data_IF_789653667768
#
_entry.id   IF_789653667768
#
_cell.length_a   1.000
_cell.length_b   1.000
_cell.length_c   1.000
_cell.angle_alpha   90.00
_cell.angle_beta   90.00
_cell.angle_gamma   90.00
#
_symmetry.space_group_name_H-M   'P 1'
#
loop_
_entity.id
_entity.type
_entity.pdbx_description
1 polymer ?
#
# COMPACT_ATOMS: atom_id res chain seq x y z
N UNK A 1 26.98 86.75 -23.91
CA UNK A 1 26.23 86.02 -24.43
C UNK A 1 27.39 84.21 -23.74
N UNK A 2 28.06 84.34 -24.50
CA UNK A 2 28.64 83.05 -24.00
C UNK A 2 29.20 82.40 -23.04
N UNK A 3 29.01 83.74 -21.81
CA UNK A 3 29.60 82.57 -20.27
C UNK A 3 28.17 82.03 -19.51
N UNK A 4 27.06 82.48 -20.43
CA UNK A 4 25.77 81.74 -20.04
C UNK A 4 25.23 81.07 -20.83
N UNK A 5 25.74 80.98 -22.33
CA UNK A 5 25.74 79.08 -22.62
C UNK A 5 26.48 78.36 -22.22
N UNK A 6 27.88 78.32 -21.71
CA UNK A 6 28.71 77.33 -20.60
C UNK A 6 27.83 76.84 -19.80
N UNK A 7 27.36 77.97 -18.70
CA UNK A 7 26.37 77.41 -17.66
C UNK A 7 25.53 76.77 -17.95
N UNK A 8 24.68 76.92 -19.03
CA UNK A 8 23.56 76.19 -19.48
C UNK A 8 24.16 74.68 -19.69
N UNK A 9 25.08 74.40 -20.74
CA UNK A 9 25.47 73.54 -21.21
C UNK A 9 26.19 72.22 -20.47
N UNK A 10 26.65 72.91 -19.27
CA UNK A 10 27.23 72.26 -18.17
C UNK A 10 26.27 71.74 -17.17
N UNK A 11 25.38 72.17 -16.88
CA UNK A 11 23.78 72.04 -15.91
C UNK A 11 23.34 70.97 -16.72
N UNK A 12 22.98 71.03 -18.27
CA UNK A 12 22.30 70.39 -18.73
C UNK A 12 23.23 68.92 -18.97
N UNK A 13 24.30 68.93 -18.81
CA UNK A 13 25.37 67.57 -18.97
C UNK A 13 25.22 67.37 -17.58
N UNK A 14 25.49 67.93 -16.35
CA UNK A 14 25.26 67.07 -14.91
C UNK A 14 23.89 66.65 -14.66
N UNK A 15 22.58 67.46 -15.46
CA UNK A 15 21.61 66.73 -14.76
C UNK A 15 21.12 65.28 -15.44
N UNK A 16 21.47 65.40 -17.39
CA UNK A 16 21.69 64.37 -18.26
C UNK A 16 22.71 63.13 -17.05
N UNK A 17 23.88 63.31 -16.88
CA UNK A 17 24.28 62.61 -16.15
C UNK A 17 24.13 61.41 -14.87
N UNK A 18 23.47 62.43 -13.84
CA UNK A 18 22.35 62.18 -12.72
C UNK A 18 21.19 61.18 -13.33
N UNK A 19 20.47 61.76 -13.94
CA UNK A 19 19.49 60.74 -14.87
C UNK A 19 19.97 59.35 -15.26
N UNK A 20 21.13 59.71 -16.25
CA UNK A 20 21.44 58.37 -16.72
C UNK A 20 22.29 57.50 -15.63
N UNK A 21 22.97 58.10 -14.89
CA UNK A 21 23.21 56.92 -13.50
C UNK A 21 22.11 56.26 -13.00
N UNK A 22 21.08 56.92 -12.60
CA UNK A 22 19.62 56.34 -11.77
C UNK A 22 19.21 55.90 -12.47
N UNK A 23 19.19 56.15 -13.75
CA UNK A 23 18.33 55.23 -15.09
C UNK A 23 19.15 53.99 -15.31
N UNK A 24 20.48 53.51 -15.46
CA UNK A 24 21.26 52.69 -15.22
C UNK A 24 21.17 51.62 -13.91
N UNK A 25 21.88 52.23 -12.76
CA UNK A 25 21.05 51.69 -11.58
C UNK A 25 19.78 50.86 -11.29
N UNK A 26 18.81 52.14 -11.89
CA UNK A 26 17.68 51.01 -12.15
C UNK A 26 17.21 49.66 -12.48
N UNK A 27 17.87 50.31 -13.68
CA UNK A 27 17.69 48.81 -14.62
C UNK A 27 18.48 47.94 -14.42
N UNK A 28 19.74 47.95 -13.34
CA UNK A 28 20.66 46.60 -13.47
C UNK A 28 19.63 46.24 -11.61
N UNK A 29 19.16 46.96 -10.82
CA UNK A 29 18.51 46.53 -9.98
C UNK A 29 16.94 45.61 -10.06
N UNK A 30 16.37 46.58 -11.62
CA UNK A 30 15.42 45.33 -12.06
C UNK A 30 16.08 44.30 -12.66
N UNK A 31 16.85 43.89 -13.53
CA UNK A 31 17.74 42.81 -13.92
C UNK A 31 18.02 41.97 -12.34
N UNK A 32 18.46 42.61 -11.56
CA UNK A 32 18.79 41.56 -10.34
C UNK A 32 17.43 40.92 -9.73
N UNK A 33 16.58 41.80 -9.35
CA UNK A 33 15.53 41.44 -8.80
C UNK A 33 15.03 40.27 -9.63
N UNK A 34 14.44 40.40 -11.05
CA UNK A 34 14.08 39.84 -12.04
C UNK A 34 14.87 38.45 -12.24
N UNK A 35 16.20 38.03 -12.21
CA UNK A 35 17.10 37.00 -12.03
C UNK A 35 17.06 36.81 -10.81
N UNK A 36 17.19 37.04 -9.97
CA UNK A 36 16.67 36.43 -8.09
C UNK A 36 15.62 35.53 -7.74
N UNK A 37 14.27 36.28 -8.77
CA UNK A 37 13.02 36.01 -8.60
C UNK A 37 12.59 34.65 -9.83
N UNK A 38 13.69 34.55 -10.54
CA UNK A 38 13.47 33.55 -11.48
C UNK A 38 14.72 32.44 -10.91
N UNK A 39 15.90 32.22 -10.54
CA UNK A 39 16.13 31.83 -10.30
C UNK A 39 15.36 30.44 -8.56
N UNK A 40 15.06 32.27 -7.79
CA UNK A 40 13.91 31.05 -6.74
C UNK A 40 12.84 30.48 -7.47
N UNK A 41 12.32 30.92 -8.35
CA UNK A 41 11.38 30.20 -9.01
C UNK A 41 11.53 28.80 -9.68
N UNK A 42 12.95 28.81 -10.25
CA UNK A 42 13.34 27.70 -10.87
C UNK A 42 14.04 26.46 -9.44
N UNK A 43 14.49 27.34 -8.25
CA UNK A 43 14.71 26.33 -7.48
C UNK A 43 13.69 25.65 -6.53
N UNK A 44 12.56 26.31 -6.78
CA UNK A 44 11.51 25.96 -6.30
C UNK A 44 10.78 24.94 -6.76
N UNK A 45 10.44 25.09 -8.25
CA UNK A 45 10.05 24.33 -8.95
C UNK A 45 10.52 22.79 -9.06
N UNK A 46 11.90 23.10 -8.63
CA UNK A 46 12.57 21.61 -9.15
C UNK A 46 12.71 21.04 -7.57
N UNK A 47 12.24 21.97 -6.32
CA UNK A 47 12.16 20.66 -5.28
C UNK A 47 10.59 19.96 -5.45
N UNK A 48 9.85 20.70 -6.27
CA UNK A 48 8.20 19.74 -6.11
C UNK A 48 8.54 19.07 -7.01
N UNK A 49 9.15 19.32 -8.49
CA UNK A 49 8.95 17.87 -9.31
C UNK A 49 10.23 16.66 -8.57
N UNK A 50 10.89 16.99 -7.23
CA UNK A 50 11.42 15.84 -7.06
C UNK A 50 10.90 15.19 -5.92
N UNK A 51 9.80 15.54 -5.10
CA UNK A 51 8.73 15.47 -4.21
C UNK A 51 7.79 14.49 -5.27
N UNK A 52 7.55 14.80 -6.48
CA UNK A 52 6.00 14.25 -7.76
C UNK A 52 7.07 13.15 -7.62
N UNK A 53 8.75 13.01 -7.77
CA UNK A 53 8.89 12.09 -8.64
C UNK A 53 9.35 11.17 -7.50
N UNK A 54 9.31 11.12 -6.54
CA UNK A 54 9.28 10.15 -5.04
C UNK A 54 8.38 9.60 -5.02
N UNK A 55 7.12 10.68 -4.92
CA UNK A 55 5.47 9.88 -4.46
C UNK A 55 5.53 9.05 -6.10
N UNK A 56 5.86 9.20 -6.88
CA UNK A 56 5.40 8.10 -7.94
C UNK A 56 6.34 6.99 -7.95
N UNK A 57 7.73 6.57 -7.48
CA UNK A 57 8.28 6.05 -7.06
C UNK A 57 7.65 5.23 -5.66
N UNK A 58 7.02 5.72 -4.98
CA UNK A 58 6.87 4.76 -4.08
C UNK A 58 5.00 4.40 -4.37
N UNK A 59 4.81 4.77 -5.22
CA UNK A 59 3.36 4.42 -5.85
C UNK A 59 3.56 3.11 -6.68
N UNK A 60 5.17 3.33 -6.81
CA UNK A 60 5.71 2.14 -8.20
C UNK A 60 5.92 0.74 -7.87
N UNK A 61 6.00 0.87 -6.45
CA UNK A 61 6.82 -0.30 -5.44
C UNK A 61 8.31 -0.10 -6.00
N UNK A 62 8.59 0.88 -5.85
CA UNK A 62 10.51 1.21 -6.29
C UNK A 62 11.37 0.72 -5.27
N UNK A 63 11.61 -0.82 -5.96
CA UNK A 63 12.76 -1.33 -4.41
C UNK A 63 13.92 -0.80 -3.88
N UNK A 64 14.28 0.46 -4.73
CA UNK A 64 15.69 1.38 -4.39
C UNK A 64 14.93 2.35 -3.36
N UNK A 65 13.85 2.58 -3.41
CA UNK A 65 13.29 3.09 -2.46
C UNK A 65 12.52 2.93 -1.02
N UNK A 66 11.49 1.57 -1.60
CA UNK A 66 11.34 0.83 -0.67
C UNK A 66 11.98 -0.24 0.60
N UNK A 67 12.93 -0.49 -0.34
CA UNK A 67 13.84 -1.45 0.79
C UNK A 67 14.44 -1.11 1.74
N UNK A 68 14.94 0.45 1.39
CA UNK A 68 15.36 1.45 2.51
C UNK A 68 14.53 1.82 3.40
N UNK A 69 13.10 2.17 3.12
CA UNK A 69 11.95 2.16 4.17
C UNK A 69 12.02 1.24 5.21
N UNK A 70 12.57 0.86 5.94
CA UNK A 70 12.79 -0.23 7.12
C UNK A 70 12.53 0.90 7.95
N UNK A 71 12.34 0.82 9.69
CA UNK A 71 12.69 1.50 10.46
C UNK A 71 13.69 2.07 11.04
N UNK A 72 13.75 3.56 11.07
CA UNK A 72 15.16 4.14 11.03
C UNK A 72 15.89 4.50 10.15
N UNK A 73 15.77 3.66 8.95
CA UNK A 73 16.51 4.12 8.03
C UNK A 73 16.09 5.40 6.82
N UNK A 74 16.62 5.91 5.95
CA UNK A 74 16.44 7.02 5.08
C UNK A 74 16.58 6.38 3.44
N UNK A 75 15.84 6.46 2.62
CA UNK A 75 16.24 6.57 1.37
C UNK A 75 16.12 7.62 0.68
N UNK A 76 17.08 7.70 0.09
CA UNK A 76 17.89 8.80 -0.94
C UNK A 76 17.19 9.13 -2.64
N UNK A 77 16.98 10.28 -2.54
CA UNK A 77 16.66 10.36 -4.31
C UNK A 77 17.55 11.55 -5.02
N UNK A 78 18.71 11.43 -5.36
CA UNK A 78 19.64 12.02 -6.39
C UNK A 78 19.01 12.65 -7.93
N UNK A 79 18.93 13.56 -8.23
CA UNK A 79 18.36 13.84 -9.22
C UNK A 79 18.58 15.38 -9.59
N UNK A 80 19.04 15.65 -11.23
CA UNK A 80 19.47 16.78 -12.09
C UNK A 80 17.54 17.11 -12.74
N UNK A 81 17.18 17.93 -12.37
CA UNK A 81 15.87 18.71 -13.23
C UNK A 81 15.48 19.79 -13.66
N UNK A 82 16.01 20.16 -14.57
CA UNK A 82 15.52 21.92 -15.13
C UNK A 82 16.96 22.47 -15.21
N UNK A 83 18.53 21.93 -15.15
CA UNK A 83 19.46 22.09 -15.12
C UNK A 83 19.87 22.27 -13.48
N UNK A 84 19.25 22.02 -12.78
CA UNK A 84 19.43 22.24 -11.05
C UNK A 84 19.68 21.17 -10.48
N UNK A 85 20.18 20.84 -9.19
CA UNK A 85 20.30 19.73 -8.46
C UNK A 85 19.12 19.47 -7.46
N UNK A 86 18.53 18.27 -7.21
CA UNK A 86 17.69 17.99 -6.53
C UNK A 86 18.19 16.68 -5.58
N UNK A 87 18.12 16.80 -4.56
CA UNK A 87 18.32 15.64 -3.68
C UNK A 87 16.62 15.42 -2.68
N UNK A 88 16.04 14.33 -2.27
CA UNK A 88 15.06 14.32 -1.69
C UNK A 88 15.22 13.11 -0.90
N UNK A 89 15.08 13.30 0.35
CA UNK A 89 15.46 12.45 1.43
C UNK A 89 13.86 11.86 1.71
N UNK A 90 13.41 10.76 2.11
CA UNK A 90 12.59 9.90 2.95
C UNK A 90 12.33 9.06 4.08
N UNK A 91 12.01 8.90 4.67
CA UNK A 91 11.89 8.09 6.24
C UNK A 91 10.33 8.12 6.55
N UNK A 92 10.53 6.72 7.31
CA UNK A 92 9.13 6.79 7.87
C UNK A 92 9.00 7.59 9.51
N UNK A 93 8.54 8.02 9.77
CA UNK A 93 8.00 8.92 11.22
C UNK A 93 8.00 8.07 12.22
N UNK A 94 9.03 8.25 13.23
CA UNK A 94 9.02 7.47 14.74
C UNK A 94 7.38 8.02 15.53
N UNK A 95 6.86 7.46 16.29
CA UNK A 95 6.77 6.08 16.70
C UNK A 95 5.67 5.36 15.46
N UNK A 96 5.86 3.68 15.26
CA UNK A 96 6.45 2.71 14.22
C UNK A 96 4.47 2.75 13.67
N UNK A 97 4.11 3.55 13.11
CA UNK A 97 3.15 3.28 12.31
C UNK A 97 3.44 3.30 11.10
N UNK A 98 3.82 2.87 10.18
CA UNK A 98 3.99 2.77 9.01
C UNK A 98 3.32 3.78 8.09
N UNK A 99 2.17 4.16 8.72
CA UNK A 99 1.65 5.40 7.87
C UNK A 99 1.87 7.12 7.72
N UNK A 100 2.91 6.90 8.49
CA UNK A 100 3.44 8.67 8.22
C UNK A 100 4.60 8.35 7.27
N UNK A 101 4.97 9.28 6.42
CA UNK A 101 6.33 9.44 5.66
C UNK A 101 6.57 11.04 5.87
N UNK A 102 7.70 11.10 6.11
CA UNK A 102 8.46 12.07 6.33
C UNK A 102 9.28 12.67 4.79
N UNK A 103 9.02 13.39 4.37
CA UNK A 103 10.00 14.13 3.28
C UNK A 103 10.96 15.71 3.14
N UNK A 104 11.88 15.66 3.14
CA UNK A 104 12.99 16.46 2.97
C UNK A 104 13.37 16.74 1.41
N UNK A 105 12.80 18.02 0.91
CA UNK A 105 13.74 18.20 -1.10
C UNK A 105 14.05 19.37 -0.88
N UNK A 106 15.38 19.47 -1.10
CA UNK A 106 16.43 19.87 -1.25
C UNK A 106 16.84 20.58 -2.36
N UNK A 107 16.57 21.60 -3.21
CA UNK A 107 17.14 21.49 -4.49
C UNK A 107 18.17 23.13 -4.70
N UNK A 108 18.72 22.98 -5.43
CA UNK A 108 19.36 24.18 -5.96
C UNK A 108 19.63 24.50 -7.14
N UNK A 109 19.99 25.89 -7.57
CA UNK A 109 19.83 26.31 -9.50
C UNK A 109 20.42 27.62 -9.24
N UNK A 110 21.54 27.30 -9.89
CA UNK A 110 22.73 28.26 -9.70
C UNK A 110 23.20 28.73 -8.26
N UNK A 111 23.11 29.74 -7.66
CA UNK A 111 23.00 30.16 -6.19
C UNK A 111 22.15 30.10 -5.60
N UNK A 112 20.67 29.58 -5.82
CA UNK A 112 19.94 29.95 -5.15
C UNK A 112 19.48 28.59 -4.63
N UNK A 113 19.12 28.07 -3.52
CA UNK A 113 18.53 26.97 -2.58
C UNK A 113 17.17 27.59 -2.46
N UNK A 114 16.32 25.49 -2.22
CA UNK A 114 15.16 25.79 -1.34
C UNK A 114 15.19 24.69 -1.24
N UNK A 115 14.15 24.55 -0.54
CA UNK A 115 13.78 23.22 1.35
C UNK A 115 12.89 23.42 1.02
N UNK A 116 11.88 21.94 0.74
CA UNK A 116 10.05 22.16 1.32
C UNK A 116 10.28 20.61 1.94
N UNK A 117 9.79 20.47 2.98
CA UNK A 117 9.40 19.45 4.14
C UNK A 117 7.92 19.48 3.94
N UNK A 118 7.67 18.06 3.78
CA UNK A 118 6.44 17.02 3.55
C UNK A 118 6.16 16.65 4.94
N UNK A 119 5.07 15.76 5.58
CA UNK A 119 4.67 15.34 6.49
C UNK A 119 3.56 14.30 5.48
N UNK A 120 3.21 13.43 5.05
CA UNK A 120 2.36 12.79 4.20
C UNK A 120 1.95 11.57 5.52
N UNK A 121 -0.21 11.09 5.48
CA UNK A 121 -0.05 9.75 5.92
C UNK A 121 -0.62 9.17 4.89
N UNK A 122 0.08 7.49 4.92
CA UNK A 122 -0.36 6.63 3.85
C UNK A 122 -1.47 6.04 4.49
N UNK A 123 -2.94 6.64 3.87
CA UNK A 123 -3.78 5.84 4.24
C UNK A 123 -4.05 4.89 3.23
N UNK A 124 -4.03 3.57 3.72
CA UNK A 124 -4.15 2.46 2.47
C UNK A 124 -5.66 2.60 1.93
N UNK A 125 -5.76 2.21 0.39
CA UNK A 125 -7.33 2.39 -0.24
C UNK A 125 -7.68 1.38 0.61
N UNK A 126 -9.30 1.54 1.05
CA UNK A 126 -9.63 0.81 1.90
C UNK A 126 -9.38 -0.75 1.91
N UNK A 127 -8.97 -0.86 2.81
CA UNK A 127 -9.24 -2.40 3.23
C UNK A 127 -10.17 -3.02 3.87
N UNK A 128 -10.73 -4.63 3.51
CA UNK A 128 -11.86 -4.54 4.24
C UNK A 128 -11.92 -5.01 5.40
N UNK A 129 -12.56 -4.96 6.38
CA UNK A 129 -13.01 -5.41 7.46
C UNK A 129 -12.50 -6.88 7.80
N UNK A 130 -11.75 -7.28 8.86
CA UNK A 130 -11.63 -8.76 9.10
C UNK A 130 -11.87 -9.06 10.23
N UNK A 131 -13.47 -9.38 10.47
CA UNK A 131 -13.76 -9.77 12.05
C UNK A 131 -14.11 -11.31 12.12
N UNK A 132 -12.99 -12.69 11.33
CA UNK A 132 -13.09 -13.59 11.89
C UNK A 132 -11.71 -14.23 10.90
N UNK A 133 -11.28 -14.90 10.86
CA UNK A 133 -10.14 -16.12 10.51
C UNK A 133 -10.93 -16.53 8.66
N UNK A 134 -12.16 -16.93 8.63
CA UNK A 134 -13.21 -17.16 7.99
C UNK A 134 -14.59 -16.10 7.54
N UNK A 135 -14.38 -15.88 6.89
CA UNK A 135 -15.67 -14.62 6.45
C UNK A 135 -16.57 -15.23 5.62
N UNK A 136 -17.58 -15.84 5.76
CA UNK A 136 -18.35 -16.79 4.73
C UNK A 136 -19.82 -15.85 4.28
N UNK A 137 -19.78 -15.71 3.73
CA UNK A 137 -21.40 -14.29 3.06
C UNK A 137 -21.98 -15.10 1.77
N UNK A 138 -22.23 -16.06 1.62
CA UNK A 138 -23.18 -17.13 0.76
C UNK A 138 -24.18 -17.47 1.76
N UNK A 139 -25.23 -17.47 0.90
CA UNK A 139 -26.66 -18.00 1.66
C UNK A 139 -27.16 -18.64 0.88
N UNK A 140 -27.48 -19.98 1.02
CA UNK A 140 -26.90 -20.59 2.05
C UNK A 140 -25.59 -21.23 1.62
N UNK A 141 -24.90 -21.59 2.36
CA UNK A 141 -23.63 -22.20 2.00
C UNK A 141 -23.00 -23.54 2.55
N UNK A 142 -22.26 -24.12 1.54
CA UNK A 142 -21.86 -25.74 1.30
C UNK A 142 -20.27 -25.20 2.45
N UNK A 143 -20.51 -26.05 3.78
CA UNK A 143 -19.13 -25.85 4.51
C UNK A 143 -19.05 -26.96 4.82
N UNK A 144 -17.56 -27.84 4.84
CA UNK A 144 -16.94 -29.01 4.96
C UNK A 144 -15.67 -29.09 5.42
N UNK A 145 -15.55 -29.77 6.35
CA UNK A 145 -14.57 -30.20 7.04
C UNK A 145 -14.27 -31.37 7.56
N UNK A 146 -12.98 -32.06 6.59
CA UNK A 146 -12.80 -33.28 6.70
C UNK A 146 -11.17 -33.90 7.07
N UNK A 147 -10.83 -34.40 7.56
CA UNK A 147 -9.56 -34.86 8.45
C UNK A 147 -9.44 -34.19 9.70
N UNK A 148 -8.03 -33.77 9.88
CA UNK A 148 -8.35 -33.02 10.99
C UNK A 148 -7.44 -31.23 10.46
N UNK A 149 -8.72 -30.64 9.69
CA UNK A 149 -8.19 -29.06 9.36
C UNK A 149 -8.50 -28.63 10.52
N UNK A 150 -8.08 -27.17 10.39
CA UNK A 150 -8.40 -26.43 11.53
C UNK A 150 -8.36 -25.14 11.24
N UNK A 151 -8.74 -24.21 11.87
CA UNK A 151 -9.31 -23.04 11.64
C UNK A 151 -9.68 -22.40 12.97
N UNK A 152 -8.30 -20.99 13.24
CA UNK A 152 -8.00 -20.44 14.75
C UNK A 152 -8.23 -18.81 14.61
N UNK A 153 -9.13 -18.39 15.29
CA UNK A 153 -9.10 -16.95 14.88
C UNK A 153 -8.53 -16.16 16.20
N UNK A 154 -7.71 -16.58 16.94
CA UNK A 154 -7.08 -15.90 17.63
C UNK A 154 -5.46 -15.18 17.00
N UNK A 155 -4.66 -14.35 17.36
CA UNK A 155 -3.88 -13.48 16.21
C UNK A 155 -2.42 -14.65 16.51
N UNK A 156 -1.91 -15.01 15.29
CA UNK A 156 -0.85 -15.73 15.32
C UNK A 156 0.08 -14.55 14.23
N UNK A 157 1.25 -14.82 14.78
CA UNK A 157 2.73 -14.07 13.96
C UNK A 157 2.93 -14.88 12.61
N UNK A 158 3.59 -14.33 12.16
CA UNK A 158 4.29 -14.85 10.72
C UNK A 158 4.74 -15.85 11.13
N UNK A 159 5.44 -16.06 11.95
CA UNK A 159 6.36 -17.08 12.40
C UNK A 159 5.83 -18.56 12.63
N UNK A 160 4.16 -18.63 12.94
CA UNK A 160 3.75 -19.33 13.86
C UNK A 160 3.96 -19.29 15.20
N UNK A 161 3.92 -18.48 15.82
CA UNK A 161 3.46 -18.09 17.15
C UNK A 161 2.49 -17.49 17.14
N UNK A 162 1.73 -18.17 18.74
CA UNK A 162 0.56 -17.28 19.05
C UNK A 162 1.17 -16.25 19.55
N UNK A 163 0.42 -14.55 19.81
CA UNK A 163 0.42 -13.83 19.83
C UNK A 163 -0.24 -13.90 21.79
N UNK A 164 0.63 -13.79 22.80
CA UNK A 164 0.38 -13.40 24.28
C UNK A 164 -1.00 -12.31 24.11
N UNK A 165 -1.05 -11.29 23.64
CA UNK A 165 -1.93 -10.24 23.43
C UNK A 165 -3.08 -10.63 22.68
N UNK A 166 -3.89 -11.32 23.67
CA UNK A 166 -5.63 -12.01 23.17
C UNK A 166 -6.10 -10.86 22.92
N UNK A 167 -6.10 -9.36 22.75
CA UNK A 167 -7.08 -8.21 22.84
C UNK A 167 -7.31 -7.71 21.05
N UNK A 168 -6.38 -9.14 20.56
CA UNK A 168 -6.30 -8.96 18.87
C UNK A 168 -6.80 -9.82 18.12
N UNK A 169 -7.22 -10.86 19.34
CA UNK A 169 -7.71 -12.56 18.56
C UNK A 169 -9.07 -11.45 18.09
N UNK A 170 -9.89 -12.69 16.97
CA UNK A 170 -10.85 -12.55 16.22
C UNK A 170 -11.87 -13.68 16.41
N UNK A 171 -12.68 -13.78 15.99
CA UNK A 171 -13.98 -14.86 15.66
C UNK A 171 -13.20 -15.75 14.80
N UNK A 172 -13.39 -17.53 15.35
CA UNK A 172 -12.97 -18.41 14.03
C UNK A 172 -13.90 -18.08 13.10
N UNK A 173 -15.17 -18.29 12.74
CA UNK A 173 -15.59 -18.04 11.75
C UNK A 173 -16.72 -17.08 11.15
N UNK A 174 -17.14 -16.32 10.48
CA UNK A 174 -18.14 -15.12 10.38
C UNK A 174 -19.21 -16.06 9.57
N UNK A 175 -20.28 -16.22 9.54
CA UNK A 175 -21.63 -16.42 8.90
C UNK A 175 -22.66 -15.31 8.45
N UNK A 176 -23.52 -15.37 7.65
CA UNK A 176 -24.31 -14.33 7.89
C UNK A 176 -25.94 -14.75 8.28
N UNK A 177 -26.01 -15.66 8.29
CA UNK A 177 -27.00 -16.25 9.16
C UNK A 177 -27.41 -17.28 10.32
N UNK A 178 -28.35 -17.42 10.96
CA UNK A 178 -28.40 -18.28 12.14
C UNK A 178 -28.23 -19.64 11.70
N UNK A 179 -28.90 -19.69 10.10
CA UNK A 179 -29.12 -20.89 9.46
C UNK A 179 -27.65 -22.14 9.10
N UNK A 180 -27.47 -20.75 8.56
CA UNK A 180 -25.33 -21.26 8.11
C UNK A 180 -24.83 -21.49 9.24
N UNK A 181 -25.04 -20.74 10.54
CA UNK A 181 -24.31 -21.16 11.76
C UNK A 181 -24.28 -22.77 12.50
N UNK A 182 -25.78 -22.99 11.95
CA UNK A 182 -25.90 -24.82 12.16
C UNK A 182 -25.54 -25.65 11.20
N UNK A 183 -24.75 -24.99 9.87
CA UNK A 183 -23.91 -25.66 8.96
C UNK A 183 -22.43 -25.96 9.35
N UNK A 184 -22.20 -25.12 10.20
CA UNK A 184 -20.27 -24.55 10.33
C UNK A 184 -20.71 -25.72 11.42
N UNK A 185 -21.66 -25.53 12.59
CA UNK A 185 -21.46 -26.15 14.33
C UNK A 185 -21.13 -27.70 14.62
N UNK A 186 -21.07 -28.30 13.54
CA UNK A 186 -20.92 -29.61 13.75
C UNK A 186 -19.07 -29.87 13.77
N UNK A 187 -18.40 -28.79 13.18
CA UNK A 187 -17.12 -28.85 12.83
C UNK A 187 -16.62 -27.96 13.58
N UNK A 188 -17.37 -27.47 14.98
CA UNK A 188 -16.72 -26.16 16.07
C UNK A 188 -15.42 -27.34 17.31
N UNK A 189 -15.45 -28.38 16.58
CA UNK A 189 -14.20 -29.30 17.91
C UNK A 189 -12.56 -28.24 16.94
N UNK A 190 -12.84 -28.12 15.60
CA UNK A 190 -11.43 -27.97 14.90
C UNK A 190 -11.63 -26.09 14.64
N UNK A 191 -12.48 -25.44 14.90
CA UNK A 191 -12.68 -24.09 14.94
C UNK A 191 -12.64 -23.86 16.51
N UNK A 192 -11.21 -22.58 16.67
CA UNK A 192 -10.52 -21.92 17.58
C UNK A 192 -11.24 -20.59 17.17
N UNK A 193 -12.05 -19.59 18.48
CA UNK A 193 -11.93 -17.85 18.01
C UNK A 193 -12.11 -17.67 19.13
N UNK A 194 -11.79 -16.24 20.05
CA UNK A 194 -11.72 -15.51 20.76
C UNK A 194 -12.45 -14.04 20.57
N UNK A 195 -13.56 -13.75 20.29
CA UNK A 195 -14.66 -13.91 21.62
C UNK A 195 -15.11 -15.69 21.23
N UNK A 196 -15.59 -15.55 19.85
CA UNK A 196 -16.72 -16.88 19.32
C UNK A 196 -15.50 -17.41 18.52
N UNK A 197 -15.92 -18.89 18.53
CA UNK A 197 -15.19 -19.58 17.26
C UNK A 197 -16.67 -19.59 16.40
N UNK A 198 -18.13 -19.36 16.42
CA UNK A 198 -18.86 -19.01 14.99
C UNK A 198 -19.73 -17.69 15.96
N UNK A 199 -19.25 -16.93 14.62
CA UNK A 199 -20.27 -15.94 15.22
C UNK A 199 -21.44 -15.88 13.61
N UNK A 200 -22.78 -14.89 14.50
CA UNK A 200 -23.51 -14.40 12.74
C UNK A 200 -23.57 -13.40 12.92
N UNK A 201 -22.58 -12.63 11.94
CA UNK A 201 -22.33 -11.03 11.93
C UNK A 201 -22.18 -10.58 10.05
N UNK A 202 -22.70 -10.34 9.45
CA UNK A 202 -22.61 -9.59 8.18
C UNK A 202 -21.14 -9.93 8.14
N UNK A 203 -20.85 -10.41 7.33
CA UNK A 203 -19.08 -10.20 6.70
C UNK A 203 -19.32 -8.96 6.08
N UNK A 204 -17.98 -8.24 6.02
CA UNK A 204 -17.71 -7.22 5.36
C UNK A 204 -17.70 -7.45 3.73
N UNK A 205 -18.25 -6.77 2.83
CA UNK A 205 -18.22 -6.96 1.96
C UNK A 205 -17.42 -6.49 1.09
N UNK A 206 -16.28 -7.01 0.34
CA UNK A 206 -15.26 -7.03 -0.36
C UNK A 206 -15.63 -6.09 -2.01
N UNK A 207 -16.56 -6.49 -2.28
CA UNK A 207 -17.37 -6.01 -3.65
C UNK A 207 -16.64 -4.52 -4.00
N UNK A 208 -16.61 -3.27 -2.78
CA UNK A 208 -16.02 -1.98 -3.04
C UNK A 208 -14.71 -1.67 -3.53
N UNK A 209 -14.05 -3.19 -3.09
CA UNK A 209 -12.11 -3.12 -3.17
C UNK A 209 -11.56 -3.69 -3.96
N UNK A 210 -12.36 -4.98 -4.97
CA UNK A 210 -12.58 -6.02 -5.77
C UNK A 210 -11.94 -5.20 -7.17
N UNK A 211 -12.53 -3.99 -7.58
CA UNK A 211 -11.81 -3.42 -9.17
C UNK A 211 -10.45 -3.01 -8.82
N UNK A 212 -10.49 -2.29 -7.53
CA UNK A 212 -8.97 -1.82 -7.42
C UNK A 212 -7.43 -2.59 -7.08
N UNK A 213 -8.03 -3.43 -6.97
CA UNK A 213 -7.00 -5.09 -6.36
C UNK A 213 -6.95 -5.71 -7.86
N UNK A 214 -8.09 -5.91 -8.90
CA UNK A 214 -8.00 -6.17 -10.09
C UNK A 214 -7.00 -5.24 -10.93
N UNK A 215 -7.01 -3.95 -10.71
CA UNK A 215 -6.59 -2.85 -11.42
C UNK A 215 -4.48 -2.99 -10.69
N UNK A 216 -4.24 -3.00 -9.83
CA UNK A 216 -3.25 -2.93 -8.99
C UNK A 216 -2.63 -4.58 -9.46
N UNK A 217 -3.24 -5.62 -9.64
CA UNK A 217 -3.08 -6.78 -9.75
C UNK A 217 -0.95 -6.93 -10.05
N UNK A 218 0.11 -7.49 -9.59
CA UNK A 218 1.05 -7.52 -9.58
C UNK A 218 0.84 -8.66 -10.71
N UNK A 219 0.54 -10.19 -10.50
CA UNK A 219 0.52 -11.03 -10.93
C UNK A 219 -0.96 -11.65 -11.36
N UNK A 220 -1.53 -11.78 -13.01
CA UNK A 220 -2.62 -12.29 -13.03
C UNK A 220 -2.53 -13.73 -13.62
N UNK A 221 -3.29 -14.89 -13.00
CA UNK A 221 -3.12 -16.03 -13.19
C UNK A 221 -4.46 -16.33 -13.87
N UNK A 222 -4.19 -17.12 -15.00
CA UNK A 222 -4.77 -17.57 -15.95
C UNK A 222 -6.05 -18.35 -15.25
N UNK A 223 -7.48 -18.44 -16.04
CA UNK A 223 -8.24 -19.87 -15.89
C UNK A 223 -7.57 -21.50 -15.72
N UNK A 224 -8.02 -22.15 -14.98
CA UNK A 224 -7.62 -23.45 -14.79
C UNK A 224 -5.83 -23.66 -14.80
N UNK A 225 -5.32 -22.30 -14.16
CA UNK A 225 -3.96 -22.41 -13.82
C UNK A 225 -3.56 -23.16 -12.59
N UNK A 226 -2.21 -23.86 -12.91
CA UNK A 226 -1.94 -25.06 -11.49
C UNK A 226 -0.33 -24.03 -11.63
N UNK A 227 -0.18 -23.36 -10.35
CA UNK A 227 0.85 -22.37 -9.80
C UNK A 227 1.38 -23.52 -8.67
N UNK A 228 2.60 -23.22 -8.63
CA UNK A 228 3.38 -23.59 -7.56
C UNK A 228 5.28 -22.41 -8.30
N UNK A 229 5.53 -22.12 -6.76
CA UNK A 229 6.54 -21.23 -6.17
C UNK A 229 6.62 -20.12 -4.94
N UNK A 230 7.15 -18.92 -5.43
CA UNK A 230 6.88 -18.22 -4.17
C UNK A 230 6.77 -16.55 -4.52
N UNK A 231 5.20 -16.41 -4.31
CA UNK A 231 4.96 -14.88 -5.24
C UNK A 231 5.11 -13.96 -4.00
N UNK A 232 5.68 -12.45 -4.22
CA UNK A 232 6.21 -11.47 -3.31
C UNK A 232 7.08 -12.51 -2.17
N UNK A 233 6.97 -11.31 -1.25
CA UNK A 233 8.01 -11.29 0.24
C UNK A 233 7.13 -10.48 0.99
N UNK A 234 7.35 -10.66 3.13
CA UNK A 234 7.07 -10.13 3.87
C UNK A 234 7.31 -8.54 3.45
N UNK A 235 8.17 -8.26 2.72
CA UNK A 235 9.24 -6.92 2.69
C UNK A 235 8.22 -6.37 1.56
N UNK A 236 8.27 -7.04 0.55
CA UNK A 236 7.38 -6.73 -1.19
C UNK A 236 6.09 -8.12 -1.32
N UNK A 237 5.33 -7.70 -0.17
CA UNK A 237 4.24 -8.25 -0.61
C UNK A 237 3.50 -8.06 -2.07
N UNK A 238 2.19 -8.86 -2.69
CA UNK A 238 2.41 -8.38 -4.00
C UNK A 238 0.22 -9.25 -3.97
N UNK A 239 -0.07 -8.29 -5.00
CA UNK A 239 -1.96 -8.75 -5.32
C UNK A 239 -1.66 -9.60 -6.66
N UNK A 240 -2.15 -11.02 -6.38
CA UNK A 240 -2.54 -11.96 -7.36
C UNK A 240 -3.98 -11.78 -7.73
N UNK A 241 -4.59 -11.84 -9.21
CA UNK A 241 -5.65 -11.91 -9.93
C UNK A 241 -5.80 -13.26 -9.97
N UNK A 242 -6.74 -14.30 -9.72
CA UNK A 242 -7.18 -15.24 -10.82
C UNK A 242 -8.33 -14.84 -11.24
N UNK A 243 -8.58 -14.63 -12.88
CA UNK A 243 -9.86 -14.27 -13.66
C UNK A 243 -10.27 -16.25 -13.87
N UNK A 244 -10.89 -16.74 -13.04
CA UNK A 244 -11.70 -18.51 -13.07
C UNK A 244 -10.98 -19.25 -12.34
N UNK A 245 -10.54 -19.91 -12.35
CA UNK A 245 -10.02 -21.44 -11.63
C UNK A 245 -8.61 -21.53 -11.75
N UNK A 246 -7.89 -21.31 -10.24
CA UNK A 246 -6.55 -21.64 -10.11
C UNK A 246 -6.31 -22.70 -8.92
N UNK A 247 -5.35 -23.59 -9.05
CA UNK A 247 -4.74 -24.16 -8.41
C UNK A 247 -3.30 -23.99 -7.97
N UNK A 248 -3.35 -23.71 -6.83
CA UNK A 248 -2.02 -23.02 -6.06
C UNK A 248 -1.33 -24.89 -5.39
N UNK A 249 -0.58 -25.44 -5.70
CA UNK A 249 0.18 -27.00 -5.83
C UNK A 249 1.72 -27.30 -5.56
N UNK A 250 1.94 -27.88 -4.55
CA UNK A 250 3.41 -28.28 -3.86
C UNK A 250 4.18 -27.58 -3.19
N UNK A 251 5.19 -26.99 -3.04
CA UNK A 251 5.93 -26.05 -1.85
C UNK A 251 6.08 -24.83 -2.39
N UNK A 252 5.79 -23.46 -1.88
CA UNK A 252 5.28 -22.77 -2.51
C UNK A 252 5.40 -21.14 -1.09
N UNK A 253 4.89 -20.50 -1.59
CA UNK A 253 4.36 -19.12 -0.50
C UNK A 253 4.22 -18.08 -1.10
N UNK A 254 2.74 -17.25 -0.77
CA UNK A 254 2.57 -15.97 -1.31
C UNK A 254 2.03 -15.38 0.08
N UNK A 255 2.99 -13.96 -0.61
CA UNK A 255 2.84 -13.13 0.68
C UNK A 255 1.83 -11.63 -0.28
N UNK A 256 0.85 -11.22 0.63
CA UNK A 256 0.00 -9.92 0.15
C UNK A 256 -1.96 -10.58 0.05
N UNK A 257 -1.87 -10.12 -0.87
CA UNK A 257 -3.65 -9.93 -1.38
C UNK A 257 -4.09 -11.06 -2.46
N UNK A 258 -4.97 -12.11 -2.18
CA UNK A 258 -4.96 -12.84 -3.47
C UNK A 258 -6.69 -12.81 -3.94
N UNK A 259 -6.80 -11.96 -4.98
CA UNK A 259 -7.93 -11.84 -5.26
C UNK A 259 -8.72 -13.06 -6.47
N UNK A 260 -9.93 -13.79 -6.37
CA UNK A 260 -10.24 -15.48 -7.10
C UNK A 260 -11.43 -14.71 -7.75
N UNK A 261 -11.74 -14.64 -9.14
CA UNK A 261 -12.53 -14.31 -9.88
C UNK A 261 -13.45 -15.69 -9.78
N UNK A 262 -13.87 -16.68 -9.06
CA UNK A 262 -13.81 -18.00 -9.31
C UNK A 262 -13.66 -19.16 -7.93
N UNK A 263 -13.06 -20.39 -8.73
CA UNK A 263 -12.53 -20.95 -7.42
C UNK A 263 -11.25 -21.07 -7.40
N UNK A 264 -10.74 -21.23 -6.12
CA UNK A 264 -9.47 -21.59 -5.69
C UNK A 264 -9.08 -22.98 -4.88
N UNK A 265 -8.19 -23.84 -5.39
CA UNK A 265 -7.74 -25.05 -4.91
C UNK A 265 -6.35 -24.73 -4.38
N UNK A 266 -6.19 -24.77 -2.88
CA UNK A 266 -4.60 -25.46 -2.12
C UNK A 266 -4.35 -26.95 -1.98
N UNK A 267 -3.28 -27.25 -2.56
CA UNK A 267 -3.19 -28.77 -2.37
C UNK A 267 -1.18 -28.61 -2.32
N UNK A 268 -0.87 -29.71 -1.83
CA UNK A 268 0.65 -29.65 -0.80
C UNK A 268 0.64 -28.91 0.15
N UNK A 269 2.44 -28.19 0.34
CA UNK A 269 2.22 -26.99 1.59
C UNK A 269 2.79 -25.96 0.64
N UNK A 270 1.43 -25.04 0.77
CA UNK A 270 1.54 -24.04 0.16
C UNK A 270 0.84 -22.71 1.09
N UNK A 271 1.71 -22.03 1.81
CA UNK A 271 1.52 -20.97 2.50
C UNK A 271 1.01 -19.72 2.34
N UNK A 272 0.01 -19.51 2.60
CA UNK A 272 -0.54 -17.88 2.12
C UNK A 272 -0.44 -17.13 3.07
N UNK A 273 0.49 -15.96 2.87
CA UNK A 273 0.65 -14.97 4.33
C UNK A 273 -0.37 -13.50 3.61
N UNK A 274 -1.11 -13.53 4.56
CA UNK A 274 -2.16 -11.88 4.14
C UNK A 274 -3.33 -12.58 3.87
N UNK A 275 -4.30 -11.82 2.76
CA UNK A 275 -6.00 -12.05 2.97
C UNK A 275 -5.90 -12.46 1.11
N UNK A 276 -6.84 -13.64 1.46
CA UNK A 276 -7.59 -14.21 0.08
C UNK A 276 -9.18 -14.01 0.16
N UNK A 277 -9.46 -13.63 -0.99
CA UNK A 277 -10.70 -13.26 -1.50
C UNK A 277 -11.46 -14.20 -2.02
N UNK A 278 -12.15 -14.60 -2.37
CA UNK A 278 -12.71 -15.30 -3.44
C UNK A 278 -14.05 -15.12 -3.68
N UNK A 279 -14.70 -14.35 -5.09
CA UNK A 279 -15.75 -13.84 -5.30
C UNK A 279 -16.50 -14.29 -6.79
N UNK A 280 -17.84 -13.92 -7.43
CA UNK A 280 -18.13 -14.17 -8.58
C UNK A 280 -19.17 -15.54 -8.90
N UNK A 281 -19.40 -15.89 -9.76
CA UNK A 281 -21.22 -16.73 -10.08
C UNK A 281 -20.36 -17.90 -9.85
N UNK A 282 -19.26 -18.07 -9.55
CA UNK A 282 -18.84 -19.46 -8.73
C UNK A 282 -17.76 -19.75 -8.10
N UNK A 283 -18.14 -19.05 -6.65
CA UNK A 283 -16.91 -19.16 -5.80
C UNK A 283 -17.09 -20.57 -4.93
N UNK A 284 -15.67 -21.40 -4.91
CA UNK A 284 -15.30 -21.98 -4.15
C UNK A 284 -14.05 -21.84 -3.27
N UNK A 285 -13.62 -22.29 -2.36
CA UNK A 285 -12.61 -22.25 -1.61
C UNK A 285 -12.28 -23.84 -1.03
N UNK A 286 -11.25 -24.36 -1.81
CA UNK A 286 -11.08 -26.35 -1.60
C UNK A 286 -9.33 -25.62 -0.93
N UNK A 287 -9.42 -26.48 0.04
CA UNK A 287 -8.06 -27.36 0.27
C UNK A 287 -8.49 -28.52 0.34
N UNK A 288 -7.70 -29.01 -0.30
CA UNK A 288 -7.35 -30.13 -0.86
C UNK A 288 -5.99 -31.09 -0.72
N UNK A 289 -5.78 -31.70 0.64
CA UNK A 289 -4.70 -32.46 0.88
C UNK A 289 -4.13 -33.81 0.62
N UNK A 290 -4.14 -33.85 -0.38
CA UNK A 290 -3.61 -35.43 -1.03
C UNK A 290 -1.96 -36.13 -0.58
N UNK A 291 -1.07 -34.84 -0.33
CA UNK A 291 -0.01 -34.36 0.80
C UNK A 291 0.47 -33.17 1.23
N UNK A 292 0.51 -32.98 2.28
CA UNK A 292 0.80 -31.91 2.27
C UNK A 292 0.06 -30.89 3.64
N UNK A 293 0.44 -29.61 4.20
CA UNK A 293 -0.07 -29.29 5.17
C UNK A 293 -0.31 -27.30 4.89
N UNK A 294 -0.87 -27.18 3.70
CA UNK A 294 -1.78 -25.93 3.27
C UNK A 294 -1.52 -24.81 4.54
N UNK A 295 -1.31 -23.82 4.35
CA UNK A 295 -1.73 -23.10 5.77
C UNK A 295 -1.94 -21.83 4.96
N UNK A 296 -3.11 -21.08 5.68
CA UNK A 296 -3.27 -19.37 5.47
C UNK A 296 -3.09 -18.72 7.02
N UNK A 297 -2.19 -18.04 6.82
CA UNK A 297 -1.69 -16.79 8.20
C UNK A 297 -2.20 -15.29 7.39
N UNK A 298 -3.22 -15.20 8.11
CA UNK A 298 -3.51 -13.50 7.59
C UNK A 298 -5.70 -13.69 7.41
N UNK A 299 -6.67 -14.02 6.92
CA UNK A 299 -7.88 -14.07 6.77
C UNK A 299 -8.38 -14.75 5.17
N UNK A 300 -9.34 -15.28 5.16
CA UNK A 300 -10.45 -15.72 4.14
C UNK A 300 -11.67 -15.00 4.17
N UNK A 301 -12.16 -14.40 2.78
CA UNK A 301 -13.07 -13.82 2.75
C UNK A 301 -13.63 -14.36 1.35
N UNK A 302 -14.96 -15.16 1.68
CA UNK A 302 -15.56 -15.76 0.83
C UNK A 302 -17.04 -15.30 0.37
N UNK A 303 -17.44 -14.47 -1.29
CA UNK A 303 -18.36 -13.30 -1.66
C UNK A 303 -18.57 -14.72 -2.75
N UNK A 304 -19.55 -15.39 -2.31
CA UNK A 304 -20.08 -15.71 -3.74
C UNK A 304 -21.20 -16.26 -3.87
N UNK A 305 -22.38 -16.82 -4.63
CA UNK A 305 -23.80 -16.71 -4.99
C UNK A 305 -24.34 -17.95 -3.39
N UNK A 306 -25.63 -18.18 -3.82
CA UNK A 306 -26.43 -19.21 -3.19
C UNK A 306 -25.54 -20.24 -3.44
N UNK A 307 -25.20 -21.27 -2.16
CA UNK A 307 -24.36 -22.41 -2.34
C UNK A 307 -23.33 -22.63 -2.91
N UNK A 308 -22.20 -21.54 -2.71
CA UNK A 308 -20.71 -21.48 -2.45
C UNK A 308 -20.26 -22.40 -1.53
N UNK A 309 -19.16 -22.89 -2.34
CA UNK A 309 -18.55 -23.80 -1.01
C UNK A 309 -17.21 -23.43 -0.51
N UNK A 310 -16.86 -23.55 0.68
CA UNK A 310 -15.98 -23.97 1.72
C UNK A 310 -15.29 -25.42 2.32
N UNK A 311 -14.70 -25.76 1.54
CA UNK A 311 -13.87 -26.95 2.09
C UNK A 311 -12.42 -27.23 2.29
N UNK A 312 -12.65 -27.87 3.77
CA UNK A 312 -11.22 -27.90 3.78
C UNK A 312 -10.96 -29.63 4.46
N UNK A 313 -9.83 -30.04 3.46
CA UNK A 313 -9.37 -31.71 3.62
C UNK A 313 -8.18 -31.62 4.35
N UNK A 314 -8.18 -33.00 5.30
CA UNK A 314 -6.35 -33.66 5.40
C UNK A 314 -5.99 -32.72 6.89
N UNK A 315 -5.55 -31.77 6.66
CA UNK A 315 -4.15 -30.95 7.60
C UNK A 315 -4.26 -29.57 7.25
N UNK A 316 -4.97 -29.38 6.63
CA UNK A 316 -5.37 -27.64 5.87
C UNK A 316 -5.66 -26.61 7.19
N UNK A 317 -4.86 -25.62 7.17
CA UNK A 317 -4.83 -24.42 8.41
C UNK A 317 -5.23 -23.37 7.89
N UNK A 318 -5.91 -22.87 8.65
CA UNK A 318 -6.67 -21.46 8.19
C UNK A 318 -6.34 -20.31 9.79
N UNK A 319 -5.43 -19.82 9.55
CA UNK A 319 -5.05 -19.27 11.34
C UNK A 319 -4.80 -17.45 10.93
N UNK A 320 -5.53 -16.96 11.69
CA UNK A 320 -5.93 -15.50 12.03
C UNK A 320 -4.31 -14.83 12.53
N UNK A 321 -4.26 -13.67 11.76
CA UNK A 321 -2.68 -13.22 11.53
C UNK A 321 -2.90 -11.64 11.18
N UNK A 322 -2.85 -11.02 12.54
CA UNK A 322 -3.14 -9.26 12.01
C UNK A 322 -2.14 -8.58 11.56
N UNK A 323 -0.67 -9.27 11.73
CA UNK A 323 0.99 -9.32 11.00
C UNK A 323 0.16 -8.98 9.97
N UNK A 324 0.23 -10.26 9.32
CA UNK A 324 0.34 -10.73 7.85
C UNK A 324 -1.05 -9.59 6.93
N UNK A 325 -2.32 -9.86 8.06
CA UNK A 325 -2.85 -8.69 7.33
C UNK A 325 -2.48 -7.35 7.11
N UNK A 326 -1.80 -6.92 8.08
CA UNK A 326 -0.89 -5.63 8.18
C UNK A 326 -0.40 -5.37 7.14
N UNK A 327 0.84 -6.39 6.88
CA UNK A 327 1.48 -6.74 5.62
C UNK A 327 0.45 -6.47 4.24
N UNK A 328 -0.40 -6.96 4.40
CA UNK A 328 -1.24 -6.84 2.92
C UNK A 328 -1.73 -5.62 2.69
N UNK A 329 -2.46 -4.81 3.89
CA UNK A 329 -2.89 -3.80 3.62
C UNK A 329 -2.14 -2.39 3.47
N UNK A 330 -0.83 -2.73 3.49
CA UNK A 330 0.55 -1.20 3.16
C UNK A 330 0.91 -1.93 2.18
N UNK A 331 0.48 -2.87 0.91
CA UNK A 331 1.00 -2.71 -0.58
C UNK A 331 0.56 -1.56 -1.33
N UNK A 332 2.22 -1.33 -1.83
CA UNK A 332 2.63 -0.05 -2.09
C UNK A 332 1.36 0.67 -3.43
N UNK A 333 1.09 -0.28 -3.78
CA UNK A 333 -0.22 0.49 -5.42
C UNK A 333 -1.28 0.60 -4.39
N UNK A 334 -1.69 0.32 -3.70
CA UNK A 334 -2.93 0.38 -3.08
C UNK A 334 -2.67 1.50 -1.73
N UNK A 335 -2.16 2.84 -1.88
CA UNK A 335 -2.32 3.59 -0.59
C UNK A 335 -2.91 5.21 -1.87
N UNK A 336 -3.07 5.68 -0.56
CA UNK A 336 -3.53 7.15 -0.89
C UNK A 336 -2.46 7.59 0.12
N UNK A 337 -2.02 9.41 0.31
CA UNK A 337 -1.16 10.41 0.76
C UNK A 337 -2.33 11.51 1.29
N UNK A 338 -2.51 11.57 1.93
CA UNK A 338 -3.27 12.67 2.68
C UNK A 338 -1.68 13.48 3.13
N UNK A 339 -1.69 14.66 2.83
CA UNK A 339 -0.70 15.49 3.74
C UNK A 339 -1.21 16.10 5.17
N UNK A 340 -0.58 15.78 6.37
CA UNK A 340 -0.25 15.74 6.83
C UNK A 340 0.51 17.54 7.32
N UNK A 341 1.41 17.75 6.70
CA UNK A 341 2.09 19.51 6.98
C UNK A 341 2.83 19.42 5.56
N UNK A 342 2.56 20.63 5.31
CA UNK A 342 3.37 21.23 4.05
C UNK A 342 4.00 22.17 4.49
N UNK A 343 5.69 22.22 4.55
CA UNK A 343 6.15 23.45 4.74
C UNK A 343 7.14 24.29 3.47
N UNK A 344 7.16 24.93 3.08
CA UNK A 344 7.77 25.95 2.25
C UNK A 344 8.60 27.01 2.74
#
# INVERSE_FOLDING_TARGET
MGRLALVIVLGLSLTVGIVGYNLNRSKTGLIENVSGFDKYTNARNIAHTGVNMILRRLDRNDTSIIGPLTRSQTAWLYTNVMSGLCTVSVKLSTPPALDTIDLVSKSKYIDSAYTMKLRLFRAPVPFPGVNAAVNLSSSPIGFNMNGNPSIDGRNWDMNGFLNPVRTTDTNGVAVVSAAESLTVAPYGSNITGDPKKITTQTPPDPGPYIPQYIAAADIKFPDGSSNNGIYGSAAAPVIGYVDGNAKFAGNGSFYGILVVHGSIEFNGTFDMYGLVIAYGDESTIAFSTSAGTPAIWGAVIETGPPNSNFTMKGTADVRFSKEALHMAQFINKLQAYRVLRWYE
#
